data_IF_953595097172
#
_entry.id   IF_953595097172
#
_cell.length_a   1.000
_cell.length_b   1.000
_cell.length_c   1.000
_cell.angle_alpha   90.00
_cell.angle_beta   90.00
_cell.angle_gamma   90.00
#
_symmetry.space_group_name_H-M   'P 1'
#
loop_
_entity.id
_entity.type
_entity.pdbx_description
1 polymer ?
#
# COMPACT_ATOMS: atom_id res chain seq x y z
N UNK A 1 -1.76 -14.03 14.71
CA UNK A 1 -2.25 -12.74 13.62
C UNK A 1 -2.35 -11.85 14.10
N UNK A 2 -1.67 -10.53 13.50
CA UNK A 2 -1.79 -9.01 14.04
C UNK A 2 -2.53 -8.15 12.79
N UNK A 3 -2.32 -7.32 13.84
CA UNK A 3 -3.45 -6.24 12.97
C UNK A 3 -2.08 -5.15 12.93
N UNK A 4 -2.39 -4.62 10.95
CA UNK A 4 -0.87 -3.50 10.30
C UNK A 4 -2.22 -2.37 9.82
N UNK A 5 -1.69 -1.62 10.13
CA UNK A 5 -1.89 -0.40 9.76
C UNK A 5 -1.15 0.15 8.29
N UNK A 6 -1.59 0.33 7.37
CA UNK A 6 -0.26 1.40 6.22
C UNK A 6 -1.40 2.45 5.84
N UNK A 7 -0.47 3.57 5.34
CA UNK A 7 -0.31 4.79 5.20
C UNK A 7 0.44 4.47 3.51
N UNK A 8 -0.35 5.05 2.39
CA UNK A 8 -0.09 4.63 1.52
C UNK A 8 -0.08 5.93 0.26
N UNK A 9 0.42 6.36 -1.04
CA UNK A 9 0.49 6.89 -1.91
C UNK A 9 0.45 6.26 -3.25
N UNK A 10 -0.18 6.59 -4.17
CA UNK A 10 -0.12 5.97 -5.64
C UNK A 10 0.12 7.08 -6.61
N UNK A 11 1.30 7.41 -7.42
CA UNK A 11 1.46 8.13 -8.29
C UNK A 11 0.94 7.45 -9.61
N UNK A 12 -0.46 8.45 -10.28
CA UNK A 12 -0.64 8.19 -11.15
C UNK A 12 0.10 9.09 -12.33
N UNK A 13 0.77 9.94 -12.47
CA UNK A 13 1.31 10.77 -13.73
C UNK A 13 2.26 11.69 -12.73
N UNK A 14 2.92 12.15 -13.73
CA UNK A 14 3.72 13.75 -13.27
C UNK A 14 3.12 14.83 -11.96
N UNK A 15 2.34 14.69 -11.92
CA UNK A 15 1.51 15.85 -11.18
C UNK A 15 0.21 15.42 -10.57
N UNK A 16 -0.32 13.83 -10.44
CA UNK A 16 -1.37 13.84 -9.78
C UNK A 16 -1.15 12.24 -9.31
N UNK A 17 -1.77 12.06 -8.12
CA UNK A 17 -1.77 10.97 -7.08
C UNK A 17 -2.78 10.80 -6.05
N UNK A 18 -2.97 9.39 -5.81
CA UNK A 18 -4.02 9.20 -4.89
C UNK A 18 -3.06 8.71 -3.25
N UNK A 19 -3.70 9.81 -1.90
CA UNK A 19 -2.94 9.19 -0.75
C UNK A 19 -4.42 8.50 -0.40
N UNK A 20 -4.29 7.47 0.27
CA UNK A 20 -4.86 6.21 1.64
C UNK A 20 -4.39 5.49 2.57
N UNK A 21 -4.93 5.10 3.33
CA UNK A 21 -4.93 4.05 4.35
C UNK A 21 -5.59 2.71 4.24
N UNK A 22 -4.95 1.66 4.70
CA UNK A 22 -5.30 0.57 4.26
C UNK A 22 -5.04 -0.05 5.74
N UNK A 23 -6.27 -1.12 6.25
CA UNK A 23 -6.02 -2.05 7.25
C UNK A 23 -6.14 -3.16 7.00
N UNK A 24 -5.52 -4.18 7.48
CA UNK A 24 -5.28 -5.64 7.22
C UNK A 24 -4.76 -6.58 8.31
N UNK A 25 -4.97 -7.77 8.14
CA UNK A 25 -4.64 -8.88 8.89
C UNK A 25 -3.70 -9.64 8.50
N UNK A 26 -2.29 -10.10 9.09
CA UNK A 26 -1.25 -11.14 8.52
C UNK A 26 -0.30 -11.54 9.58
N UNK A 27 0.48 -12.40 9.29
CA UNK A 27 1.67 -12.47 10.30
C UNK A 27 2.48 -12.15 10.07
N UNK A 28 2.87 -11.50 9.11
CA UNK A 28 3.97 -10.63 8.58
C UNK A 28 3.87 -9.31 8.03
N UNK A 29 4.35 -8.47 8.55
CA UNK A 29 4.52 -6.79 8.01
C UNK A 29 4.76 -6.70 6.15
N UNK A 30 5.84 -7.03 6.56
CA UNK A 30 6.69 -7.39 4.91
C UNK A 30 5.92 -7.93 3.76
N UNK A 31 5.28 -9.24 3.96
CA UNK A 31 4.08 -9.98 3.14
C UNK A 31 2.78 -9.06 3.01
N UNK A 32 2.28 -8.12 3.96
CA UNK A 32 1.45 -7.54 4.01
C UNK A 32 1.60 -6.46 3.12
N UNK A 33 2.47 -5.77 3.23
CA UNK A 33 3.30 -4.64 2.57
C UNK A 33 3.17 -4.95 0.91
N UNK A 34 4.11 -6.65 0.64
CA UNK A 34 4.01 -6.91 -0.84
C UNK A 34 2.24 -6.84 -1.17
N UNK A 35 1.57 -7.22 -0.40
CA UNK A 35 -0.05 -7.74 -1.16
C UNK A 35 -0.79 -6.20 -1.42
N UNK A 36 -0.37 -5.79 -0.21
CA UNK A 36 -1.42 -4.49 -0.74
C UNK A 36 -0.76 -3.46 -1.91
N UNK A 37 0.81 -3.35 -2.08
CA UNK A 37 1.42 -2.71 -3.03
C UNK A 37 0.77 -3.21 -4.61
N UNK A 38 1.11 -4.92 -4.57
CA UNK A 38 0.28 -5.44 -6.04
C UNK A 38 -1.51 -4.94 -5.86
N UNK A 39 -2.01 -4.98 -4.93
CA UNK A 39 -3.13 -4.63 -4.52
C UNK A 39 -3.96 -3.21 -5.61
N UNK A 40 -3.00 -2.64 -4.89
CA UNK A 40 -3.08 -1.17 -5.34
C UNK A 40 -2.65 -0.91 -7.06
N UNK A 41 -1.59 -1.25 -7.51
CA UNK A 41 -1.13 -1.14 -8.60
C UNK A 41 -2.14 -1.97 -10.05
N UNK A 42 -2.19 -3.19 -9.75
CA UNK A 42 -4.16 -3.65 -10.14
C UNK A 42 -5.02 -2.36 -10.31
N UNK A 43 -5.39 -2.50 -9.26
CA UNK A 43 -6.33 -1.15 -8.52
C UNK A 43 -6.65 0.15 -9.03
N UNK A 44 -5.52 0.54 -9.23
CA UNK A 44 -5.22 1.93 -10.05
C UNK A 44 -4.80 1.93 -11.31
N UNK A 45 -4.20 1.38 -12.06
CA UNK A 45 -3.72 0.29 -13.10
C UNK A 45 -2.10 1.11 -13.37
N UNK A 46 -1.24 1.12 -12.23
CA UNK A 46 -0.35 1.27 -12.20
C UNK A 46 1.06 0.50 -11.75
N UNK A 47 2.14 0.96 -12.57
CA UNK A 47 2.96 -0.24 -11.92
C UNK A 47 3.13 -0.30 -10.58
N UNK A 48 3.63 -1.60 -9.64
CA UNK A 48 3.89 -1.75 -8.35
C UNK A 48 5.14 -0.78 -7.81
N UNK A 49 5.88 0.03 -8.87
CA UNK A 49 6.87 0.82 -8.52
C UNK A 49 6.53 2.21 -8.21
N UNK A 50 5.03 2.36 -8.57
CA UNK A 50 4.53 3.74 -8.37
C UNK A 50 3.30 3.73 -6.94
N UNK A 51 3.53 2.65 -6.51
CA UNK A 51 3.13 2.87 -5.23
C UNK A 51 3.78 2.82 -4.10
N UNK A 52 3.55 3.74 -2.93
CA UNK A 52 4.52 4.16 -2.35
C UNK A 52 3.69 3.65 -0.57
N UNK A 53 4.29 3.28 0.07
CA UNK A 53 4.17 3.31 1.14
C UNK A 53 4.95 4.06 2.09
N UNK A 54 3.75 4.96 2.93
CA UNK A 54 4.72 5.87 3.73
C UNK A 54 4.77 5.64 4.86
N UNK A 55 3.85 5.15 5.25
CA UNK A 55 4.35 4.68 6.81
C UNK A 55 2.96 3.21 7.29
N UNK A 56 3.62 2.35 8.29
CA UNK A 56 3.51 0.84 8.31
C UNK A 56 3.59 1.06 9.81
N UNK A 57 2.68 0.72 10.51
CA UNK A 57 2.53 0.66 11.99
C UNK A 57 1.47 -1.21 12.07
N UNK A 58 2.06 -1.93 13.12
CA UNK A 58 1.46 -2.87 14.06
C UNK A 58 0.74 -2.47 15.06
N UNK A 59 -0.72 -2.46 15.15
CA UNK A 59 -1.61 -2.13 15.90
C UNK A 59 -2.39 -3.42 17.11
#
# INVERSE_FOLDING_TARGET
MKEFRFSWYVLLDDQNGIEGGSFVRGEKIEDEMHRIKEKLSKEYYVRPSSVYIIESSEI
#
